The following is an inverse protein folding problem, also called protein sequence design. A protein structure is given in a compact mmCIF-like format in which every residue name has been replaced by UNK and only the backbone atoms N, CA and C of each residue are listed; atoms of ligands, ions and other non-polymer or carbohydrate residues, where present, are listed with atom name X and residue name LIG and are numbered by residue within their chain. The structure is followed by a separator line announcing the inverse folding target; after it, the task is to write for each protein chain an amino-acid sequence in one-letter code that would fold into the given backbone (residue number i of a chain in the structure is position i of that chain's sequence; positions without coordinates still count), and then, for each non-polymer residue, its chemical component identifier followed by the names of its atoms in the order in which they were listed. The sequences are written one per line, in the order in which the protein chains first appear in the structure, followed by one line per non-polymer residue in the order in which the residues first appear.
data_IF_859744751563
#
_entry.id   IF_859744751563
#
_cell.length_a   1.000
_cell.length_b   1.000
_cell.length_c   1.000
_cell.angle_alpha   90.00
_cell.angle_beta   90.00
_cell.angle_gamma   90.00
#
_symmetry.space_group_name_H-M   'P 1'
#
loop_
_entity.id
_entity.type
_entity.pdbx_description
1 polymer ?
#
# COMPACT_ATOMS: atom_id res chain seq x y z
N UNK A 1 2.39 -7.58 10.17
CA UNK A 1 4.06 -7.00 9.64
C UNK A 1 4.65 -8.10 10.14
N UNK A 2 4.68 -8.63 11.10
CA UNK A 2 6.36 -9.38 11.82
C UNK A 2 7.13 -10.44 10.43
N UNK A 3 5.76 -11.17 9.72
CA UNK A 3 5.81 -12.24 8.75
C UNK A 3 5.85 -11.14 7.14
N UNK A 4 6.13 -9.94 6.62
CA UNK A 4 6.14 -9.26 5.54
C UNK A 4 7.51 -8.49 5.54
N UNK A 5 8.10 -8.39 4.31
CA UNK A 5 9.30 -6.98 4.17
C UNK A 5 9.20 -6.19 3.43
N UNK A 6 7.68 -5.78 3.05
CA UNK A 6 7.00 -4.47 2.76
C UNK A 6 5.50 -4.26 2.82
N UNK A 7 5.30 -3.54 2.89
CA UNK A 7 3.57 -2.73 3.41
C UNK A 7 2.99 -1.86 2.62
N UNK A 8 1.87 -2.01 1.99
CA UNK A 8 0.95 -1.42 1.02
C UNK A 8 -0.13 -0.95 1.70
N UNK A 9 -0.42 0.32 1.94
CA UNK A 9 -1.42 0.67 3.06
C UNK A 9 -2.36 1.69 1.91
N UNK A 10 -3.46 1.25 1.94
CA UNK A 10 -4.53 2.04 1.34
C UNK A 10 -5.37 3.26 2.28
N UNK A 11 -5.25 4.69 1.71
CA UNK A 11 -5.78 5.60 2.32
C UNK A 11 -6.19 6.28 1.56
N UNK A 12 -7.27 7.47 1.90
CA UNK A 12 -7.98 8.53 1.05
C UNK A 12 -8.06 9.54 1.60
N UNK A 13 -7.81 10.30 0.69
CA UNK A 13 -7.76 11.75 0.94
C UNK A 13 -8.57 13.00 2.16
N UNK A 14 -9.61 12.58 1.45
CA UNK A 14 -10.32 12.82 3.17
C UNK A 14 -9.93 12.63 4.33
N UNK A 15 -9.34 12.37 4.53
CA UNK A 15 -8.72 11.90 5.87
C UNK A 15 -7.16 12.15 5.81
N UNK A 16 -6.69 13.51 5.80
CA UNK A 16 -5.61 13.90 6.09
C UNK A 16 -4.53 13.46 7.47
N UNK A 17 -5.42 13.28 8.36
CA UNK A 17 -4.77 12.22 9.31
C UNK A 17 -5.08 11.10 9.01
N UNK A 18 -3.79 10.30 9.24
CA UNK A 18 -3.92 9.10 9.91
C UNK A 18 -5.13 8.29 11.00
N UNK A 19 -5.99 7.59 10.55
CA UNK A 19 -6.79 6.92 11.89
C UNK A 19 -5.75 6.57 12.82
N UNK A 20 -5.98 6.48 14.44
CA UNK A 20 -4.65 6.23 15.29
C UNK A 20 -4.73 5.31 15.43
N UNK A 21 -5.27 3.85 14.21
CA UNK A 21 -4.87 2.58 14.35
C UNK A 21 -4.02 2.27 13.23
N UNK A 22 -3.80 3.23 12.26
CA UNK A 22 -3.18 3.18 10.76
C UNK A 22 -1.72 4.03 11.24
N UNK A 23 -1.68 4.66 12.23
CA UNK A 23 -0.80 5.30 12.49
C UNK A 23 0.14 4.44 13.34
N UNK A 24 0.00 3.33 14.38
CA UNK A 24 0.29 2.59 14.77
C UNK A 24 1.28 1.75 13.54
N UNK A 25 0.37 0.94 12.39
CA UNK A 25 1.01 0.51 11.61
C UNK A 25 1.85 0.90 10.93
N UNK A 26 1.82 2.21 10.85
CA UNK A 26 2.80 3.25 9.87
C UNK A 26 4.40 3.43 10.53
N UNK A 27 3.90 3.67 12.52
CA UNK A 27 4.97 3.64 13.22
C UNK A 27 6.00 2.58 13.25
N UNK A 28 4.77 1.38 13.44
CA UNK A 28 6.11 -0.05 13.45
C UNK A 28 6.72 -0.74 12.75
N UNK A 29 6.53 -0.04 11.36
CA UNK A 29 6.90 -0.42 10.16
C UNK A 29 8.26 0.58 9.74
N UNK A 30 8.11 1.64 10.35
CA UNK A 30 9.49 2.45 10.31
C UNK A 30 10.26 2.19 11.60
N UNK A 31 10.07 1.48 12.84
CA UNK A 31 10.80 1.09 13.76
C UNK A 31 11.31 -0.04 13.30
N UNK A 32 10.62 -0.79 12.51
CA UNK A 32 11.36 -2.25 12.40
C UNK A 32 12.19 -2.21 11.05
N UNK A 33 12.08 -0.74 10.02
CA UNK A 33 12.92 -0.66 9.04
C UNK A 33 12.06 -1.66 7.54
N UNK A 34 10.92 -1.63 7.97
CA UNK A 34 10.37 -2.22 6.52
C UNK A 34 9.54 -1.17 5.67
N UNK A 35 9.81 -1.92 4.45
CA UNK A 35 9.65 -1.02 3.27
C UNK A 35 7.91 -0.16 3.25
N UNK A 36 7.56 0.61 3.36
CA UNK A 36 6.11 1.06 3.56
C UNK A 36 5.75 2.05 1.98
N UNK A 37 4.90 1.61 1.45
CA UNK A 37 4.41 3.02 0.66
C UNK A 37 2.61 3.02 1.06
N UNK A 38 2.49 4.38 1.21
CA UNK A 38 0.62 4.66 1.15
C UNK A 38 0.40 4.75 -0.20
N UNK A 39 -0.86 4.29 -0.59
CA UNK A 39 -1.50 4.65 -2.35
C UNK A 39 -2.92 5.33 -1.80
N UNK A 40 -3.16 6.68 -2.02
CA UNK A 40 -4.44 7.57 -2.05
C UNK A 40 -5.28 6.85 -3.25
N UNK A 41 -6.32 6.47 -2.57
CA UNK A 41 -7.23 6.15 -3.65
C UNK A 41 -7.69 7.07 -4.94
N UNK A 42 -7.74 8.51 -3.82
CA UNK A 42 -8.57 9.48 -4.27
C UNK A 42 -7.49 10.34 -5.94
N UNK A 43 -6.16 9.75 -5.38
CA UNK A 43 -4.75 10.62 -6.31
C UNK A 43 -4.71 10.34 -7.78
N UNK A 44 -4.57 10.60 -8.38
CA UNK A 44 -4.30 10.19 -10.08
C UNK A 44 -3.03 9.46 -10.25
N UNK A 45 -1.98 9.51 -9.77
CA UNK A 45 -1.18 9.08 -9.93
C UNK A 45 -0.86 7.61 -9.30
N UNK A 46 -1.94 6.73 -9.12
CA UNK A 46 -2.50 5.77 -8.39
C UNK A 46 -1.14 4.43 -8.58
N UNK A 47 -0.76 4.31 -9.81
CA UNK A 47 0.20 3.21 -10.22
C UNK A 47 1.48 3.57 -10.66
N UNK A 48 1.69 4.97 -10.70
CA UNK A 48 3.30 5.18 -10.81
C UNK A 48 4.08 5.01 -9.70
N UNK A 49 3.69 5.72 -8.45
CA UNK A 49 4.45 5.46 -7.43
C UNK A 49 4.84 3.52 -6.57
N UNK A 50 3.48 2.65 -6.75
CA UNK A 50 3.80 1.80 -6.68
C UNK A 50 4.59 0.75 -7.07
N UNK A 51 4.79 1.30 -8.60
CA UNK A 51 5.43 0.45 -9.34
C UNK A 51 7.08 0.82 -9.02
N UNK A 52 7.47 2.04 -9.05
CA UNK A 52 8.63 2.98 -8.55
C UNK A 52 9.39 1.88 -7.14
N UNK A 53 8.39 2.43 -6.44
CA UNK A 53 8.59 1.40 -5.16
C UNK A 53 8.65 0.16 -5.22
N UNK A 54 7.74 -1.08 -5.51
CA UNK A 54 8.01 -2.25 -6.01
C UNK A 54 9.38 -2.36 -6.83
N UNK A 55 9.70 -1.99 -7.68
CA UNK A 55 11.00 -1.98 -8.75
C UNK A 55 12.64 -1.73 -7.50
N UNK A 56 11.91 -0.85 -6.77
CA UNK A 56 13.48 -0.92 -5.90
C UNK A 56 13.69 -1.70 -4.05
N UNK A 57 12.36 -2.65 -4.43
CA UNK A 57 12.27 -3.80 -3.79
C UNK A 57 12.78 -5.21 -4.42
N UNK A 58 13.93 -6.31 -3.75
CA UNK A 58 14.09 -7.20 -4.65
C UNK A 58 12.70 -8.51 -4.02
N UNK A 59 13.22 -9.79 -3.61
CA UNK A 59 12.03 -10.48 -3.68
C UNK A 59 11.44 -10.14 -2.11
N UNK A 60 9.71 -10.00 -1.97
CA UNK A 60 9.29 -9.58 -0.79
C UNK A 60 7.95 -10.22 -0.38
N UNK A 61 7.79 -10.44 0.51
CA UNK A 61 6.27 -10.71 1.10
C UNK A 61 5.35 -9.53 1.45
N UNK A 62 4.28 -9.04 0.58
CA UNK A 62 3.54 -7.80 0.41
C UNK A 62 2.40 -7.89 1.69
N UNK A 63 2.70 -7.26 3.08
CA UNK A 63 1.41 -6.72 3.61
C UNK A 63 0.47 -5.96 2.88
N UNK A 64 -1.02 -5.85 2.86
CA UNK A 64 -2.35 -4.93 2.35
C UNK A 64 -2.53 -4.61 3.66
N UNK A 65 -2.57 -3.36 4.11
CA UNK A 65 -3.90 -2.88 4.78
C UNK A 65 -4.06 -1.26 4.30
N UNK A 66 -4.98 -0.77 5.08
CA UNK A 66 -5.82 0.34 4.57
C UNK A 66 -6.98 0.59 5.78
N UNK A 67 -7.39 1.54 5.82
CA UNK A 67 -8.91 2.26 6.24
C UNK A 67 -10.03 1.32 6.48
N UNK A 68 -11.02 1.45 7.31
CA UNK A 68 -12.00 0.56 7.42
C UNK A 68 -13.12 1.30 6.28
N UNK A 69 -13.35 0.66 5.68
CA UNK A 69 -14.91 1.37 5.13
C UNK A 69 -15.72 2.10 6.00
N UNK A 70 -16.01 2.24 7.56
CA UNK A 70 -16.62 3.36 8.34
C UNK A 70 -15.69 4.40 8.33
N UNK A 71 -14.32 4.49 8.07
CA UNK A 71 -13.19 5.36 7.84
C UNK A 71 -13.38 6.14 6.68
N UNK A 72 -13.37 5.17 5.41
CA UNK A 72 -13.39 5.91 4.23
C UNK A 72 -14.51 4.82 3.30
N UNK A 73 -15.69 5.52 3.15
CA UNK A 73 -16.72 4.84 2.75
C UNK A 73 -15.92 4.72 0.78
N UNK A 74 -16.18 3.69 0.15
CA UNK A 74 -15.29 3.15 -1.06
C UNK A 74 -14.65 2.84 -1.00
N UNK A 75 -13.36 2.65 -0.13
CA UNK A 75 -11.85 1.87 -0.13
C UNK A 75 -12.28 0.98 -0.38
N UNK A 76 -13.22 -0.28 0.10
CA UNK A 76 -12.84 -1.73 -0.29
C UNK A 76 -13.11 -1.66 -1.89
N UNK A 77 -14.30 -1.48 -1.85
CA UNK A 77 -14.48 -1.24 -4.06
C UNK A 77 -13.47 -1.25 -4.48
N UNK A 78 -12.76 0.60 -4.43
CA UNK A 78 -11.77 0.79 -4.65
C UNK A 78 -10.32 0.12 -4.54
N UNK A 79 -10.00 -0.37 -3.25
CA UNK A 79 -9.14 -1.58 -3.29
C UNK A 79 -8.85 -2.41 -4.22
N UNK A 80 -10.73 -3.32 -4.15
CA UNK A 80 -10.65 -4.36 -4.71
C UNK A 80 -10.47 -4.00 -6.53
N UNK A 81 -10.99 -3.09 -6.83
CA UNK A 81 -10.59 -2.87 -8.21
C UNK A 81 -9.35 -2.65 -8.58
N UNK A 82 -8.44 -1.95 -7.88
CA UNK A 82 -6.68 -1.49 -7.93
C UNK A 82 -5.72 -2.31 -7.82
N UNK A 83 -6.10 -3.24 -6.57
CA UNK A 83 -4.89 -4.37 -6.63
C UNK A 83 -4.21 -5.11 -7.17
N UNK A 84 -5.64 -5.85 -7.83
CA UNK A 84 -5.18 -6.91 -8.93
C UNK A 84 -4.37 -6.52 -9.94
N UNK A 85 -4.57 -4.97 -9.87
CA UNK A 85 -3.81 -4.23 -11.38
C UNK A 85 -1.94 -3.94 -10.84
N UNK A 86 -2.34 -3.41 -9.44
CA UNK A 86 -1.01 -3.42 -9.11
C UNK A 86 0.05 -4.61 -8.46
N UNK A 87 -0.78 -5.76 -8.31
CA UNK A 87 -0.22 -6.92 -8.43
C UNK A 87 0.29 -7.68 -9.47
N UNK A 88 -0.46 -7.63 -11.10
CA UNK A 88 0.00 -7.62 -11.91
C UNK A 88 1.35 -6.76 -12.39
N UNK A 89 1.64 -5.62 -12.05
CA UNK A 89 2.77 -4.73 -12.26
C UNK A 89 3.82 -5.03 -11.68
N UNK A 90 3.70 -5.48 -10.37
CA UNK A 90 4.71 -6.01 -10.04
C UNK A 90 5.56 -7.46 -9.94
N UNK A 91 4.35 -8.14 -10.54
CA UNK A 91 4.63 -9.55 -11.57
C UNK A 91 5.75 -9.74 -12.91
N UNK A 92 5.25 -8.90 -13.64
CA UNK A 92 5.98 -7.79 -14.76
C UNK A 92 7.15 -7.69 -15.02
N UNK A 93 7.45 -7.01 -13.28
CA UNK A 93 8.70 -6.40 -13.33
C UNK A 93 10.04 -7.20 -12.69
N UNK A 94 9.04 -8.37 -11.88
CA UNK A 94 9.97 -9.89 -11.05
C UNK A 94 10.35 -10.71 -12.76
N UNK A 95 9.82 -10.51 -13.40
CA UNK A 95 10.39 -11.43 -14.65
C UNK A 95 10.89 -10.80 -15.60
N UNK A 96 11.25 -9.46 -15.79
CA UNK A 96 12.03 -8.31 -16.64
C UNK A 96 13.65 -8.12 -15.92
N UNK A 97 13.68 -9.25 -14.88
CA UNK A 97 15.02 -9.42 -14.05
C UNK A 97 15.74 -10.72 -14.44
#
# INVERSE_FOLDING_TARGET
MRDSSATLIFICERSQQFPARTKLTYDLALQWHKSVLKVDIDRDNLFKLPREWSGSLGDFVLNVAGFRESECPGIYSATKKILPELLNQFYDQNLST
#
